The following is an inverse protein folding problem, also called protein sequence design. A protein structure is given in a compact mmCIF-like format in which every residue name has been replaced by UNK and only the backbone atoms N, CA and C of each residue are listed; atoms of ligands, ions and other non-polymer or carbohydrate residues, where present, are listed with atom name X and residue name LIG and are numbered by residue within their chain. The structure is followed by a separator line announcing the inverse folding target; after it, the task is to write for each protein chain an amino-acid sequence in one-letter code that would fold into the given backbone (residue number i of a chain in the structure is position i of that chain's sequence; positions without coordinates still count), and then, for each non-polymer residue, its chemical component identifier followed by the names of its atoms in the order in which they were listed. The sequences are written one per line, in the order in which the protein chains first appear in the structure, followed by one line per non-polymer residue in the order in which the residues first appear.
data_IF_302822912709
#
_entry.id   IF_302822912709
#
_cell.length_a   1.000
_cell.length_b   1.000
_cell.length_c   1.000
_cell.angle_alpha   90.00
_cell.angle_beta   90.00
_cell.angle_gamma   90.00
#
_symmetry.space_group_name_H-M   'P 1'
#
loop_
_entity.id
_entity.type
_entity.pdbx_description
1 polymer ?
#
# COMPACT_ATOMS: atom_id res chain seq x y z
N UNK A 1 18.12 -5.80 14.78
CA UNK A 1 16.48 -4.99 14.27
C UNK A 1 16.61 -3.80 13.31
N UNK A 2 17.48 -2.56 14.08
CA UNK A 2 17.49 -1.31 13.70
C UNK A 2 17.93 -1.04 11.98
N UNK A 3 18.64 -2.15 11.58
CA UNK A 3 19.38 -2.16 10.10
C UNK A 3 18.24 -2.32 9.07
N UNK A 4 17.40 -3.27 9.53
CA UNK A 4 16.06 -3.42 8.41
C UNK A 4 15.40 -2.67 8.11
N UNK A 5 14.94 -1.63 9.42
CA UNK A 5 14.13 -0.32 9.43
C UNK A 5 15.17 0.62 8.26
N UNK A 6 16.26 1.03 8.31
CA UNK A 6 17.13 1.78 7.95
C UNK A 6 16.92 2.03 6.57
N UNK A 7 17.22 0.42 6.26
CA UNK A 7 17.71 -0.31 4.79
C UNK A 7 16.11 -0.23 4.15
N UNK A 8 14.70 -0.80 4.78
CA UNK A 8 13.56 -0.58 3.87
C UNK A 8 13.41 1.06 3.82
N UNK A 9 13.68 2.15 4.41
CA UNK A 9 13.26 3.49 4.28
C UNK A 9 14.11 3.76 2.94
N UNK A 10 15.15 3.76 2.99
CA UNK A 10 16.29 3.89 1.85
C UNK A 10 15.80 3.35 0.78
N UNK A 11 15.39 2.42 0.76
CA UNK A 11 15.05 1.57 -0.83
C UNK A 11 13.53 2.28 -0.96
N UNK A 12 12.73 2.62 -0.25
CA UNK A 12 11.53 3.13 -0.92
C UNK A 12 11.93 4.20 -0.88
N UNK A 13 12.75 5.01 -0.36
CA UNK A 13 12.98 6.64 -0.96
C UNK A 13 13.63 6.95 -1.96
N UNK A 14 14.42 5.66 -2.59
CA UNK A 14 14.62 5.86 -3.58
C UNK A 14 13.79 5.14 -4.76
N UNK A 15 12.80 4.51 -4.47
CA UNK A 15 11.53 3.97 -5.76
C UNK A 15 10.49 5.77 -5.75
N UNK A 16 10.42 6.34 -4.48
CA UNK A 16 10.10 7.61 -4.52
C UNK A 16 9.82 8.40 -5.39
N UNK A 17 11.06 8.60 -5.67
CA UNK A 17 11.44 9.22 -7.10
C UNK A 17 10.68 9.21 -8.18
N UNK A 18 10.10 7.63 -8.30
CA UNK A 18 9.57 7.17 -9.72
C UNK A 18 8.27 7.32 -9.05
N UNK A 19 7.37 7.78 -8.09
CA UNK A 19 6.24 7.73 -8.11
C UNK A 19 5.88 9.31 -8.10
N UNK A 20 4.69 9.52 -9.21
CA UNK A 20 4.58 10.62 -9.47
C UNK A 20 3.45 11.67 -8.18
N UNK A 21 3.42 13.18 -8.62
CA UNK A 21 3.29 14.08 -7.51
C UNK A 21 1.61 13.91 -7.78
N UNK A 22 0.83 13.20 -8.71
CA UNK A 22 -0.43 13.35 -8.80
C UNK A 22 -1.42 12.86 -7.83
N UNK A 23 -2.56 13.14 -8.10
CA UNK A 23 -3.80 12.45 -6.92
C UNK A 23 -4.21 11.42 -8.30
N UNK A 24 -4.40 10.61 -7.32
CA UNK A 24 -4.93 9.34 -7.53
C UNK A 24 -5.93 9.03 -8.77
N UNK A 25 -7.22 10.29 -8.34
CA UNK A 25 -8.07 10.68 -9.23
C UNK A 25 -7.87 11.42 -11.09
N UNK A 26 -6.73 12.03 -10.55
CA UNK A 26 -5.91 12.41 -11.96
C UNK A 26 -5.60 11.26 -13.03
N UNK A 27 -4.63 10.30 -12.35
CA UNK A 27 -4.45 9.21 -13.48
C UNK A 27 -5.17 8.71 -14.37
N UNK A 28 -4.70 8.26 -15.36
CA UNK A 28 -4.91 8.15 -16.53
C UNK A 28 -5.75 6.13 -16.60
N UNK A 29 -5.24 5.74 -15.31
CA UNK A 29 -5.79 4.29 -15.16
C UNK A 29 -6.33 4.66 -13.62
N UNK A 30 -7.33 3.76 -13.54
CA UNK A 30 -7.64 4.16 -11.98
C UNK A 30 -6.95 3.28 -11.17
N UNK A 31 -6.66 3.75 -10.03
CA UNK A 31 -5.88 3.00 -8.88
C UNK A 31 -6.73 3.12 -7.79
N UNK A 32 -6.32 2.35 -6.92
CA UNK A 32 -6.08 1.84 -5.59
C UNK A 32 -5.31 1.03 -4.80
N UNK A 33 -4.94 1.74 -3.48
CA UNK A 33 -4.11 1.18 -2.79
C UNK A 33 -5.04 0.43 -1.63
N UNK A 34 -4.57 -0.69 -0.64
CA UNK A 34 -4.91 -1.22 0.78
C UNK A 34 -3.76 -0.99 1.53
N UNK A 35 -4.34 -0.40 2.41
CA UNK A 35 -3.53 -0.19 3.81
C UNK A 35 -4.75 -0.82 5.12
N UNK A 36 -3.39 -1.42 5.81
CA UNK A 36 -4.29 -1.43 7.68
C UNK A 36 -4.08 -0.18 8.83
N UNK A 37 -5.61 0.00 8.86
CA UNK A 37 -5.36 1.11 10.12
C UNK A 37 -4.87 0.22 11.58
N UNK A 38 -3.25 0.54 11.98
CA UNK A 38 -2.57 -0.11 13.01
C UNK A 38 -3.51 -0.45 14.05
N UNK A 39 -4.44 0.42 14.72
CA UNK A 39 -5.22 0.45 16.07
C UNK A 39 -6.23 -0.51 16.30
N UNK A 40 -7.07 -0.49 14.81
CA UNK A 40 -8.57 -1.03 14.88
C UNK A 40 -8.32 -2.58 13.72
N UNK A 41 -6.83 -2.74 12.98
CA UNK A 41 -6.60 -3.92 12.35
C UNK A 41 -7.57 -3.55 11.16
N UNK A 42 -8.94 -2.21 10.88
CA UNK A 42 -9.28 -2.15 9.94
C UNK A 42 -8.71 -2.39 8.41
N UNK A 43 -9.42 -2.69 7.22
CA UNK A 43 -8.92 -2.36 5.59
C UNK A 43 -9.16 -1.03 5.41
N UNK A 44 -7.88 -0.67 5.20
CA UNK A 44 -8.43 0.84 4.38
C UNK A 44 -8.57 1.43 2.86
N UNK A 45 -8.92 1.67 2.18
CA UNK A 45 -9.30 1.85 0.77
C UNK A 45 -8.48 3.24 0.49
N UNK A 46 -7.44 3.34 -0.25
CA UNK A 46 -6.74 4.96 -0.65
C UNK A 46 -6.57 4.70 -2.22
N UNK A 47 -8.00 5.71 -2.43
CA UNK A 47 -8.65 5.97 -3.86
C UNK A 47 -8.18 7.16 -4.79
N UNK A 48 -8.29 8.64 -3.58
CA UNK A 48 -8.36 9.17 -3.51
C UNK A 48 -6.81 10.23 -2.89
N UNK A 49 -6.85 11.51 -3.20
CA UNK A 49 -5.45 12.64 -3.00
C UNK A 49 -4.20 11.51 -3.31
N UNK A 50 -2.90 11.80 -2.71
CA UNK A 50 -1.48 11.74 -2.91
C UNK A 50 -1.33 10.61 -3.43
N UNK A 51 -1.12 10.17 -4.90
CA UNK A 51 -0.56 8.60 -5.30
C UNK A 51 0.68 7.96 -3.89
N UNK A 52 1.24 9.55 -3.88
CA UNK A 52 2.61 8.95 -3.40
C UNK A 52 2.30 8.47 -1.36
N UNK A 53 1.12 9.37 -0.88
CA UNK A 53 0.19 9.02 0.26
C UNK A 53 -0.19 7.24 0.51
N UNK A 54 -0.70 7.26 -0.51
CA UNK A 54 -1.41 6.06 -0.49
C UNK A 54 -0.25 4.74 -0.83
N UNK A 55 0.69 4.85 -1.86
CA UNK A 55 1.79 3.97 -1.97
C UNK A 55 2.78 4.24 -0.40
N UNK A 56 2.92 4.89 0.49
CA UNK A 56 3.65 4.75 1.52
C UNK A 56 2.97 4.15 2.62
N UNK A 57 1.79 4.91 2.82
CA UNK A 57 0.81 3.75 3.52
C UNK A 57 1.27 2.55 3.03
N UNK A 58 0.65 1.96 2.09
CA UNK A 58 0.70 0.53 1.67
C UNK A 58 1.73 -0.39 1.63
N UNK A 59 2.96 0.40 1.90
CA UNK A 59 4.19 -0.32 1.54
C UNK A 59 4.71 -0.18 3.30
N UNK A 60 3.93 0.06 4.51
CA UNK A 60 4.45 0.75 5.56
C UNK A 60 4.36 -0.36 6.48
N UNK A 61 5.34 -1.51 5.87
CA UNK A 61 5.19 -3.19 6.82
C UNK A 61 6.43 -3.23 8.57
N UNK A 62 5.57 -3.76 8.76
CA UNK A 62 5.65 -4.27 10.10
C UNK A 62 7.58 -4.59 10.16
N UNK A 63 8.81 -4.10 10.79
CA UNK A 63 9.87 -4.52 10.54
C UNK A 63 10.61 -3.99 9.82
N UNK A 64 10.12 -3.40 8.13
CA UNK A 64 11.11 -2.86 7.09
C UNK A 64 10.79 -1.54 7.58
N UNK A 65 9.84 -0.84 7.67
CA UNK A 65 9.14 0.24 7.09
C UNK A 65 8.04 0.65 8.25
N UNK A 66 8.42 2.22 9.08
CA UNK A 66 7.93 2.58 10.37
C UNK A 66 6.47 2.46 9.47
N UNK A 67 5.24 2.61 10.84
CA UNK A 67 3.90 2.75 9.80
C UNK A 67 3.90 4.18 9.64
N UNK A 68 3.09 4.52 8.76
CA UNK A 68 3.16 5.94 8.20
C UNK A 68 1.59 6.88 8.41
N UNK A 69 1.50 7.76 9.42
CA UNK A 69 0.59 8.79 9.58
C UNK A 69 -0.50 8.97 8.59
N UNK A 70 -1.40 8.93 8.25
CA UNK A 70 -2.11 9.82 7.07
C UNK A 70 -3.14 10.21 7.97
N UNK A 71 -4.08 11.58 7.72
CA UNK A 71 -5.34 11.84 8.04
C UNK A 71 -5.59 11.60 9.50
N UNK A 72 -4.07 11.61 10.44
CA UNK A 72 -4.93 11.30 12.05
C UNK A 72 -4.78 9.30 12.30
N UNK A 73 -4.64 9.01 10.93
CA UNK A 73 -4.43 7.21 11.15
C UNK A 73 -3.67 6.86 11.39
N UNK A 74 -2.71 5.91 12.03
CA UNK A 74 -1.54 5.03 11.78
C UNK A 74 -1.82 3.90 11.01
N UNK A 75 -0.94 3.72 9.85
CA UNK A 75 -1.14 2.84 8.46
C UNK A 75 -0.09 2.11 8.60
N UNK A 76 0.17 0.63 8.77
CA UNK A 76 0.42 -0.41 7.65
C UNK A 76 0.22 -0.78 6.56
N UNK A 77 1.18 -1.65 6.14
CA UNK A 77 1.28 -2.74 5.26
C UNK A 77 -0.55 -2.95 4.77
N UNK A 78 -1.02 -3.53 3.83
CA UNK A 78 -2.26 -3.59 3.12
C UNK A 78 -2.47 -5.22 3.25
N UNK A 79 -1.25 -6.00 3.22
CA UNK A 79 -0.99 -7.42 2.72
C UNK A 79 -0.76 -8.16 4.38
N UNK A 80 -0.92 -6.96 4.95
CA UNK A 80 -1.29 -7.90 6.59
C UNK A 80 -2.57 -8.35 6.90
N UNK A 81 -3.62 -7.68 6.10
CA UNK A 81 -5.06 -8.20 6.37
C UNK A 81 -5.54 -9.14 4.19
N UNK A 82 -5.21 -8.11 3.68
CA UNK A 82 -5.27 -8.54 2.38
C UNK A 82 -4.76 -8.95 1.37
N UNK A 83 -3.46 -9.77 0.94
CA UNK A 83 -2.73 -9.80 0.55
C UNK A 83 -2.80 -10.11 -0.94
N UNK A 84 -3.93 -10.16 -1.58
CA UNK A 84 -4.90 -9.87 -3.35
C UNK A 84 -6.09 -9.36 -3.04
N UNK A 85 -5.73 -7.88 -3.08
CA UNK A 85 -7.60 -7.55 -2.77
C UNK A 85 -8.32 -7.42 -3.94
N UNK A 86 -8.85 -8.62 -4.19
CA UNK A 86 -9.51 -8.86 -5.13
C UNK A 86 -11.18 -7.91 -5.03
N UNK A 87 -11.62 -7.88 -3.70
CA UNK A 87 -13.01 -7.03 -3.21
C UNK A 87 -12.49 -5.58 -3.82
N UNK A 88 -11.62 -4.74 -3.49
CA UNK A 88 -11.20 -3.47 -4.17
C UNK A 88 -11.29 -3.05 -5.16
N UNK A 89 -11.13 -3.91 -5.80
CA UNK A 89 -10.50 -4.04 -7.72
C UNK A 89 -12.03 -4.41 -8.27
N UNK A 90 -13.55 -5.54 -7.97
CA UNK A 90 -14.24 -5.49 -7.78
C UNK A 90 -15.04 -4.31 -7.30
N UNK A 91 -14.97 -3.24 -6.66
CA UNK A 91 -15.38 -2.65 -5.90
C UNK A 91 -15.39 -1.34 -6.84
N UNK A 92 -14.64 -1.20 -7.84
CA UNK A 92 -13.83 -0.83 -8.35
C UNK A 92 -14.14 -0.72 -9.87
N UNK A 93 -14.95 -1.98 -10.50
CA UNK A 93 -15.98 -2.02 -11.55
C UNK A 93 -14.98 -3.03 -12.55
N UNK A 94 -14.23 -3.79 -11.65
CA UNK A 94 -13.91 -5.07 -12.63
C UNK A 94 -14.88 -6.21 -12.54
N UNK A 95 -14.71 -6.51 -13.69
CA UNK A 95 -15.60 -7.76 -14.45
C UNK A 95 -14.75 -9.11 -14.10
N UNK A 96 -12.94 -8.63 -13.97
CA UNK A 96 -12.14 -10.08 -14.50
C UNK A 96 -11.14 -9.38 -13.60
N UNK A 97 -10.42 -10.09 -12.38
CA UNK A 97 -9.32 -9.60 -11.79
C UNK A 97 -8.72 -10.32 -11.66
N UNK A 98 -7.44 -9.73 -12.36
CA UNK A 98 -5.66 -10.82 -12.72
C UNK A 98 -5.34 -10.91 -11.15
N UNK A 99 -4.84 -11.47 -10.77
CA UNK A 99 -3.80 -11.81 -8.83
C UNK A 99 -2.73 -11.90 -9.56
N UNK A 100 -2.01 -11.24 -9.16
CA UNK A 100 -0.35 -11.73 -9.14
C UNK A 100 0.49 -11.71 -7.29
N UNK A 101 0.61 -12.98 -7.05
CA UNK A 101 0.79 -13.79 -5.86
C UNK A 101 2.29 -13.77 -5.85
N UNK A 102 3.45 -13.31 -5.06
CA UNK A 102 4.63 -13.34 -5.60
C UNK A 102 5.04 -14.33 -4.40
N UNK A 103 4.12 -14.77 -2.87
CA UNK A 103 4.32 -16.05 -2.09
C UNK A 103 5.17 -17.05 -2.98
N UNK A 104 6.47 -17.52 -2.77
CA UNK A 104 7.20 -18.22 -3.48
C UNK A 104 6.85 -19.75 -2.58
N UNK A 105 6.03 -20.27 -2.93
CA UNK A 105 5.47 -21.55 -2.14
C UNK A 105 6.46 -22.53 -2.46
N UNK A 106 7.99 -22.65 -1.59
CA UNK A 106 8.01 -23.97 -2.12
C UNK A 106 7.80 -24.81 -0.86
N UNK A 107 7.01 -25.92 -1.28
CA UNK A 107 6.61 -26.98 -0.88
C UNK A 107 7.46 -28.24 -1.17
#
# INVERSE_FOLDING_TARGET
YRGGLLTGEKVFNAAEQYIGSDSIEQLDIPFGAVATELESGKEIWLQKGSVRDAVRSSCAMPGLMAPYRLNDQWLVDGAVVNPVPVSLCRAMGADVVIAVNLNNDKS
#
